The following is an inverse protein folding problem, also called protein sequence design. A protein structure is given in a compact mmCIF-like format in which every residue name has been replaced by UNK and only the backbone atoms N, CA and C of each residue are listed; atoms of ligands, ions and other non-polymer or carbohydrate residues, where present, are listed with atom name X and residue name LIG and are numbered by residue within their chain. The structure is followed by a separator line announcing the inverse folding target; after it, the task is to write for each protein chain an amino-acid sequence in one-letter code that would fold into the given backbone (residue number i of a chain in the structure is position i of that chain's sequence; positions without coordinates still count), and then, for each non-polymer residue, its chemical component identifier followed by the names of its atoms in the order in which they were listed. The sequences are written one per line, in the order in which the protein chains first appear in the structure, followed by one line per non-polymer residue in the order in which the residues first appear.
data_IF_309739634877
#
_entry.id   IF_309739634877
#
_cell.length_a   1.000
_cell.length_b   1.000
_cell.length_c   1.000
_cell.angle_alpha   90.00
_cell.angle_beta   90.00
_cell.angle_gamma   90.00
#
_symmetry.space_group_name_H-M   'P 1'
#
loop_
_entity.id
_entity.type
_entity.pdbx_description
1 polymer ?
#
# COMPACT_ATOMS: atom_id res chain seq x y z
N UNK A 1 -20.39 10.06 -16.76
CA UNK A 1 -19.99 9.19 -15.75
C UNK A 1 -19.14 10.53 -14.54
N UNK A 2 -19.30 10.17 -13.42
CA UNK A 2 -19.26 11.38 -12.28
C UNK A 2 -17.92 10.94 -12.08
N UNK A 3 -16.70 12.07 -12.59
CA UNK A 3 -15.76 11.90 -12.29
C UNK A 3 -15.18 12.31 -11.03
N UNK A 4 -15.88 12.90 -10.40
CA UNK A 4 -15.41 13.81 -8.77
C UNK A 4 -16.11 13.38 -7.94
N UNK A 5 -16.47 11.84 -8.51
CA UNK A 5 -16.80 10.69 -6.87
C UNK A 5 -16.12 9.87 -6.98
N UNK A 6 -15.63 9.29 -5.93
CA UNK A 6 -14.94 7.50 -5.76
C UNK A 6 -15.91 6.62 -5.30
N UNK A 7 -15.95 5.85 -5.86
CA UNK A 7 -16.80 4.43 -5.12
C UNK A 7 -16.40 4.15 -3.81
N UNK A 8 -17.57 4.08 -2.92
CA UNK A 8 -16.92 3.78 -1.41
C UNK A 8 -16.29 2.62 -1.34
N UNK A 9 -16.04 1.55 -2.67
CA UNK A 9 -15.93 -0.26 -2.61
C UNK A 9 -14.18 0.32 -3.04
N UNK A 10 -13.74 1.57 -3.47
CA UNK A 10 -12.37 1.64 -4.48
C UNK A 10 -11.68 1.97 -3.64
N UNK A 11 -12.01 1.98 -2.62
CA UNK A 11 -10.84 2.19 -0.99
C UNK A 11 -10.84 0.90 -0.04
N UNK A 12 -12.04 -0.15 -0.57
CA UNK A 12 -11.86 -0.86 -0.15
C UNK A 12 -10.71 -2.21 -0.88
N UNK A 13 -11.24 -1.71 -2.05
CA UNK A 13 -10.63 -2.42 -3.53
C UNK A 13 -8.78 -2.18 -3.26
N UNK A 14 -8.70 -0.89 -2.85
CA UNK A 14 -6.94 -0.81 -2.88
C UNK A 14 -6.33 -1.11 -1.58
N UNK A 15 -7.26 -1.22 -0.37
CA UNK A 15 -7.07 -1.86 1.15
C UNK A 15 -6.62 -3.21 0.77
N UNK A 16 -7.40 -3.99 -0.04
CA UNK A 16 -7.37 -5.29 -0.33
C UNK A 16 -6.10 -5.67 -1.35
N UNK A 17 -5.97 -4.75 -1.83
CA UNK A 17 -4.65 -5.00 -2.71
C UNK A 17 -3.52 -4.71 -2.09
N UNK A 18 -3.22 -3.47 -1.60
CA UNK A 18 -2.17 -3.81 -0.51
C UNK A 18 -2.19 -4.66 0.65
N UNK A 19 -2.81 -5.30 0.94
CA UNK A 19 -2.82 -6.47 1.87
C UNK A 19 -2.49 -7.50 1.02
N UNK A 20 -3.02 -7.89 -0.23
CA UNK A 20 -2.12 -9.09 -1.06
C UNK A 20 -0.54 -8.78 -1.28
N UNK A 21 -0.33 -7.69 -1.78
CA UNK A 21 1.00 -7.00 -1.37
C UNK A 21 1.89 -7.72 -0.49
N UNK A 22 1.37 -7.35 0.48
CA UNK A 22 2.61 -7.02 1.91
C UNK A 22 2.25 -8.28 2.26
N UNK A 23 1.63 -9.25 2.19
CA UNK A 23 1.51 -10.88 2.39
C UNK A 23 2.09 -11.20 1.40
N UNK A 24 1.99 -11.41 0.31
CA UNK A 24 3.05 -12.16 -0.73
C UNK A 24 3.73 -10.90 -1.53
N UNK A 25 4.54 -10.68 -2.05
CA UNK A 25 5.62 -10.39 -3.17
C UNK A 25 5.08 -10.01 -4.33
N UNK A 26 4.68 -11.17 -4.43
CA UNK A 26 4.27 -11.71 -6.12
C UNK A 26 3.19 -10.85 -6.76
N UNK A 27 2.31 -10.38 -5.66
CA UNK A 27 1.23 -9.85 -6.06
C UNK A 27 1.24 -8.26 -6.52
N UNK A 28 2.68 -8.01 -5.48
CA UNK A 28 3.75 -6.58 -6.42
C UNK A 28 4.06 -6.66 -7.49
N UNK A 29 4.65 -8.07 -7.99
CA UNK A 29 5.28 -8.13 -9.50
C UNK A 29 3.94 -7.94 -10.24
N UNK A 30 2.78 -8.54 -10.04
CA UNK A 30 1.61 -9.06 -10.54
C UNK A 30 1.29 -7.38 -11.09
N UNK A 31 1.09 -6.27 -10.54
CA UNK A 31 0.95 -5.24 -10.77
C UNK A 31 1.61 -4.31 -11.25
N UNK A 32 2.73 -4.33 -10.85
CA UNK A 32 3.94 -3.10 -10.97
C UNK A 32 4.22 -2.53 -12.11
N UNK A 33 3.33 -2.97 -12.96
CA UNK A 33 3.90 -2.51 -14.11
C UNK A 33 2.95 -1.69 -15.16
N UNK A 34 1.83 -2.18 -14.38
CA UNK A 34 0.82 -0.51 -14.63
C UNK A 34 0.10 0.31 -13.10
N UNK A 35 0.55 -0.46 -11.89
CA UNK A 35 0.06 0.28 -10.66
C UNK A 35 1.23 1.43 -10.62
N UNK A 36 0.81 2.72 -10.19
CA UNK A 36 1.70 3.62 -9.74
C UNK A 36 0.63 4.13 -8.55
N UNK A 37 1.79 4.85 -7.29
CA UNK A 37 1.65 5.60 -6.48
C UNK A 37 0.11 6.75 -6.34
N UNK A 38 0.28 6.92 -7.37
CA UNK A 38 -0.42 7.88 -7.46
C UNK A 38 -1.82 7.67 -8.24
N UNK A 39 -1.99 6.44 -8.36
CA UNK A 39 -3.14 5.73 -8.76
C UNK A 39 -4.23 5.41 -7.91
N UNK A 40 -3.90 5.80 -6.26
CA UNK A 40 -4.42 5.18 -5.23
C UNK A 40 -5.26 6.45 -4.90
N UNK A 41 -6.43 6.54 -4.82
CA UNK A 41 -7.31 7.41 -4.33
C UNK A 41 -7.30 7.85 -3.06
N UNK A 42 -7.21 6.92 -2.04
CA UNK A 42 -7.04 7.24 -0.47
C UNK A 42 -5.01 7.57 -0.33
N UNK A 43 -4.93 8.81 0.38
CA UNK A 43 -3.45 9.13 0.28
C UNK A 43 -2.66 7.75 1.05
N UNK A 44 -3.12 7.43 2.16
CA UNK A 44 -2.54 6.46 2.89
C UNK A 44 -1.99 5.30 2.12
N UNK A 45 -3.27 4.77 1.05
CA UNK A 45 -2.57 3.82 0.47
C UNK A 45 -1.56 4.39 -0.64
N UNK A 46 -2.05 5.40 -0.86
CA UNK A 46 -0.66 6.25 -1.93
C UNK A 46 0.55 5.91 -1.53
N UNK A 47 0.81 6.49 -0.01
CA UNK A 47 2.16 6.41 1.28
C UNK A 47 2.33 5.13 1.00
N UNK A 48 1.51 4.23 1.16
CA UNK A 48 1.97 2.50 1.53
C UNK A 48 2.21 1.79 0.38
N UNK A 49 1.51 1.94 -0.42
CA UNK A 49 2.21 1.57 -1.93
C UNK A 49 3.84 2.21 -2.46
N UNK A 50 3.99 3.71 -2.42
CA UNK A 50 5.39 3.68 -2.37
C UNK A 50 6.06 3.64 -2.04
N UNK A 51 5.90 3.33 -0.46
CA UNK A 51 7.10 2.40 0.53
C UNK A 51 7.37 0.90 -0.11
N UNK A 52 6.32 0.03 -0.60
CA UNK A 52 6.45 -0.89 -1.02
C UNK A 52 7.36 -0.32 -2.85
N UNK A 53 7.33 -0.07 -3.39
CA UNK A 53 8.08 0.43 -4.65
C UNK A 53 9.46 0.73 -4.21
N UNK A 54 9.69 1.13 -2.95
CA UNK A 54 10.85 1.89 -2.54
C UNK A 54 11.87 0.46 -2.05
N UNK A 55 11.16 -0.21 -1.45
CA UNK A 55 11.65 -1.47 -0.71
C UNK A 55 12.29 -2.48 -1.80
N UNK A 56 11.65 -2.16 -2.88
CA UNK A 56 11.62 -2.93 -4.18
C UNK A 56 12.90 -3.20 -4.81
N UNK A 57 12.85 -0.96 -4.98
CA UNK A 57 14.04 -0.75 -5.48
C UNK A 57 15.54 -0.68 -4.39
N UNK A 58 15.04 -0.81 -3.41
CA UNK A 58 16.49 -1.08 -2.29
C UNK A 58 17.10 -2.20 -2.22
N UNK A 59 16.19 -3.62 -2.84
CA UNK A 59 16.25 -4.86 -3.06
C UNK A 59 16.18 -5.32 -1.72
N UNK A 60 15.16 -5.28 -1.10
CA UNK A 60 14.36 -5.54 0.24
C UNK A 60 13.25 -6.04 0.05
N UNK A 61 12.91 -7.15 1.15
CA UNK A 61 11.20 -7.92 0.44
C UNK A 61 10.27 -6.89 1.14
N UNK A 62 9.15 -7.03 0.56
CA UNK A 62 7.94 -6.34 1.10
C UNK A 62 7.35 -7.32 2.07
N UNK A 63 7.16 -7.41 3.21
CA UNK A 63 6.40 -7.38 4.05
C UNK A 63 5.88 -6.79 5.30
N UNK A 64 4.96 -7.33 5.86
CA UNK A 64 4.90 -6.30 7.09
C UNK A 64 5.70 -5.23 8.22
N UNK A 65 7.06 -6.00 8.59
CA UNK A 65 7.89 -5.18 8.92
C UNK A 65 8.00 -4.37 8.50
N UNK A 66 8.84 -4.90 7.05
CA UNK A 66 9.84 -3.56 6.10
C UNK A 66 8.83 -2.54 5.90
N UNK A 67 7.61 -2.55 5.63
CA UNK A 67 6.89 -1.80 5.19
C UNK A 67 6.63 -0.89 5.99
N UNK A 68 6.35 -1.04 7.64
CA UNK A 68 6.44 -0.05 8.93
C UNK A 68 7.79 0.47 8.96
N UNK A 69 8.73 0.18 8.85
CA UNK A 69 9.44 0.82 8.95
C UNK A 69 10.25 1.52 7.53
N UNK A 70 10.10 1.08 5.93
CA UNK A 70 9.90 2.52 5.24
C UNK A 70 9.29 3.56 5.48
N UNK A 71 8.28 2.97 6.29
CA UNK A 71 7.00 4.21 6.37
C UNK A 71 7.69 5.27 7.73
N UNK A 72 8.01 4.51 8.54
CA UNK A 72 8.85 5.26 9.82
C UNK A 72 9.70 6.70 9.11
N UNK A 73 10.58 5.88 8.33
CA UNK A 73 11.92 6.35 7.26
C UNK A 73 11.03 7.81 6.77
N UNK A 74 10.26 7.59 6.20
CA UNK A 74 9.75 8.51 5.46
C UNK A 74 8.74 9.50 5.96
N UNK A 75 9.10 9.11 7.36
CA UNK A 75 8.00 9.63 8.26
C UNK A 75 6.69 9.52 8.10
N UNK A 76 6.27 8.84 7.79
CA UNK A 76 4.56 8.54 6.87
C UNK A 76 3.67 7.38 8.24
N UNK A 77 4.28 6.76 8.84
CA UNK A 77 3.95 5.37 9.53
C UNK A 77 2.66 6.31 10.70
N UNK A 78 2.74 7.15 11.27
CA UNK A 78 1.56 7.72 11.76
C UNK A 78 0.43 7.90 11.02
N UNK A 79 0.83 9.26 9.95
CA UNK A 79 0.04 9.66 8.84
C UNK A 79 -1.14 8.57 8.32
N UNK A 80 -0.30 7.53 7.82
CA UNK A 80 -1.48 5.92 7.46
C UNK A 80 -2.02 5.55 8.57
N UNK A 81 -2.11 6.09 10.06
CA UNK A 81 -2.81 5.10 10.74
C UNK A 81 -1.88 3.90 11.69
N UNK A 82 -0.41 4.17 11.34
CA UNK A 82 0.21 3.39 12.35
C UNK A 82 0.32 2.27 12.20
N UNK A 83 1.21 1.09 12.17
CA UNK A 83 1.61 -0.40 12.15
C UNK A 83 -0.07 -1.05 12.52
N UNK A 84 -0.66 -0.48 12.85
CA UNK A 84 -2.02 -1.16 13.24
C UNK A 84 -2.86 -1.16 12.38
N UNK A 85 -2.88 -0.04 11.02
CA UNK A 85 -3.44 0.28 9.83
C UNK A 85 -3.07 -0.98 9.40
N UNK A 86 -1.29 -0.69 9.04
CA UNK A 86 -0.96 -1.87 8.23
C UNK A 86 -1.00 -3.15 8.36
N UNK A 87 -1.27 -3.34 9.33
CA UNK A 87 -1.36 -5.01 10.01
C UNK A 87 -3.12 -5.39 9.59
N UNK A 88 -4.15 -3.91 9.64
CA UNK A 88 -5.28 -4.66 9.27
C UNK A 88 -5.18 -4.70 7.97
N UNK A 89 -4.57 -4.03 6.96
CA UNK A 89 -4.45 -4.73 5.15
C UNK A 89 -4.49 -6.22 5.59
N UNK A 90 -3.72 -7.06 6.07
CA UNK A 90 -3.14 -8.26 5.95
C UNK A 90 -4.39 -9.29 6.53
N UNK A 91 -5.10 -8.63 7.74
CA UNK A 91 -6.07 -8.89 7.98
C UNK A 91 -7.41 -9.34 7.23
N UNK A 92 -7.18 -8.62 6.26
CA UNK A 92 -8.38 -8.89 5.15
C UNK A 92 -8.30 -9.97 3.94
N UNK A 93 -7.63 -10.36 3.97
CA UNK A 93 -7.23 -11.69 3.26
C UNK A 93 -7.38 -13.21 3.31
#
# INVERSE_FOLDING_TARGET
MNIGKIQPQATEIEAFLLGSIIKNQISYDLVSALLRPEHFYKEEHSMIYKACVELITENTPIDYLTVCQQLKKNNQLEFVGGAYYVSSLTNRI
#
